data_IF_615590511750
#
_entry.id   IF_615590511750
#
_cell.length_a   1.000
_cell.length_b   1.000
_cell.length_c   1.000
_cell.angle_alpha   90.00
_cell.angle_beta   90.00
_cell.angle_gamma   90.00
#
_symmetry.space_group_name_H-M   'P 1'
#
loop_
_entity.id
_entity.type
_entity.pdbx_description
1 polymer ?
#
# COMPACT_ATOMS: atom_id res chain seq x y z
N UNK A 1 -11.03 8.62 31.97
CA UNK A 1 -9.40 8.24 31.57
C UNK A 1 -9.30 6.78 30.84
N UNK A 2 -8.72 7.14 30.45
CA UNK A 2 -8.01 5.80 28.89
C UNK A 2 -7.44 5.31 29.46
N UNK A 3 -7.80 3.58 30.02
CA UNK A 3 -6.79 2.66 30.92
C UNK A 3 -5.68 2.28 30.40
N UNK A 4 -4.45 2.40 30.71
CA UNK A 4 -3.18 2.22 30.61
C UNK A 4 -2.63 1.15 29.11
N UNK A 5 -3.87 -0.32 29.51
CA UNK A 5 -3.58 -1.05 28.82
C UNK A 5 -4.28 -0.77 26.69
N UNK A 6 -5.31 0.38 27.24
CA UNK A 6 -5.21 0.80 25.60
C UNK A 6 -4.42 1.57 25.01
N UNK A 7 -3.58 2.54 25.35
CA UNK A 7 -2.25 2.85 25.41
C UNK A 7 -1.42 2.37 24.42
N UNK A 8 -1.11 1.18 24.97
CA UNK A 8 -0.20 -0.13 25.00
C UNK A 8 -0.72 -0.88 23.28
N UNK A 9 -2.14 -1.21 23.64
CA UNK A 9 -2.46 -1.64 22.23
C UNK A 9 -2.85 -1.12 20.91
N UNK A 10 -2.92 0.89 20.97
CA UNK A 10 -2.68 1.30 20.28
C UNK A 10 -1.46 1.19 19.51
N UNK A 11 -0.39 1.45 19.92
CA UNK A 11 1.00 1.43 20.56
C UNK A 11 1.42 0.08 19.33
N UNK A 12 0.69 -0.99 19.55
CA UNK A 12 1.26 -2.69 19.33
C UNK A 12 0.64 -2.33 17.84
N UNK A 13 -0.81 -2.00 17.75
CA UNK A 13 -1.29 -1.64 16.56
C UNK A 13 -0.54 -1.33 15.44
N UNK A 14 0.03 -0.35 15.89
CA UNK A 14 0.20 1.08 14.83
C UNK A 14 2.05 0.64 14.61
N UNK A 15 2.41 -0.41 15.67
CA UNK A 15 4.08 -1.08 15.03
C UNK A 15 3.77 -1.83 14.47
N UNK A 16 2.79 -2.73 14.64
CA UNK A 16 2.28 -4.03 13.26
C UNK A 16 1.76 -3.56 12.06
N UNK A 17 1.51 -2.88 12.48
CA UNK A 17 1.37 -1.59 10.55
C UNK A 17 2.18 -1.17 10.14
N UNK A 18 3.36 -0.45 10.91
CA UNK A 18 4.35 -0.13 10.34
C UNK A 18 5.20 -1.11 10.23
N UNK A 19 5.88 -2.03 10.33
CA UNK A 19 6.27 -3.56 9.84
C UNK A 19 5.53 -4.52 8.87
N UNK A 20 4.30 -4.01 8.73
CA UNK A 20 3.63 -4.74 7.57
C UNK A 20 3.85 -3.86 6.19
N UNK A 21 3.63 -2.37 6.15
CA UNK A 21 3.83 -1.93 4.96
C UNK A 21 5.17 -1.69 4.85
N UNK A 22 6.18 -1.57 5.70
CA UNK A 22 7.55 -1.84 5.15
C UNK A 22 8.11 -3.34 4.53
N UNK A 23 7.06 -4.38 4.83
CA UNK A 23 7.58 -5.99 4.46
C UNK A 23 6.80 -6.02 2.84
N UNK A 24 5.88 -5.38 3.29
CA UNK A 24 4.78 -5.01 1.89
C UNK A 24 5.83 -4.62 0.75
N UNK A 25 6.18 -3.42 0.94
CA UNK A 25 7.40 -2.61 -0.01
C UNK A 25 8.30 -3.34 -0.16
N UNK A 26 9.30 -4.09 0.24
CA UNK A 26 10.16 -5.20 0.66
C UNK A 26 9.81 -6.14 -0.91
N UNK A 27 8.30 -7.09 -0.23
CA UNK A 27 8.49 -8.27 -1.40
C UNK A 27 7.82 -7.61 -2.67
N UNK A 28 7.42 -6.11 -2.57
CA UNK A 28 6.86 -6.04 -3.58
C UNK A 28 8.44 -5.04 -4.47
N UNK A 29 9.40 -4.50 -3.85
CA UNK A 29 11.01 -4.55 -4.37
C UNK A 29 11.57 -5.61 -4.98
N UNK A 30 11.37 -6.56 -3.93
CA UNK A 30 12.04 -7.89 -4.49
C UNK A 30 11.29 -8.58 -5.90
N UNK A 31 9.94 -8.22 -5.85
CA UNK A 31 9.06 -8.87 -6.85
C UNK A 31 9.25 -7.98 -8.03
N UNK A 32 9.94 -6.62 -8.33
CA UNK A 32 10.13 -5.85 -9.35
C UNK A 32 11.41 -5.50 -9.82
N UNK A 33 12.09 -6.23 -8.87
CA UNK A 33 13.93 -6.27 -9.43
C UNK A 33 14.72 -7.62 -9.53
N UNK A 34 14.21 -8.56 -8.50
CA UNK A 34 14.93 -9.71 -8.36
C UNK A 34 14.41 -11.22 -8.96
N UNK A 35 12.83 -11.27 -8.94
CA UNK A 35 12.84 -12.10 -9.01
C UNK A 35 12.24 -12.16 -10.59
N UNK A 36 12.97 -11.30 -11.54
CA UNK A 36 13.11 -11.42 -12.63
C UNK A 36 11.25 -11.27 -13.62
N UNK A 37 10.57 -11.38 -12.87
CA UNK A 37 9.18 -10.65 -13.36
C UNK A 37 8.59 -9.53 -14.00
N UNK A 38 9.72 -9.03 -14.58
CA UNK A 38 9.63 -7.41 -14.88
C UNK A 38 10.25 -6.85 -15.99
N UNK A 39 9.32 -6.61 -17.40
CA UNK A 39 9.73 -6.08 -18.07
C UNK A 39 11.00 -5.06 -18.15
N UNK A 40 11.15 -4.38 -17.05
CA UNK A 40 11.97 -3.00 -16.67
C UNK A 40 13.21 -3.22 -16.24
N UNK A 41 14.79 -3.77 -16.43
CA UNK A 41 15.86 -3.81 -15.92
C UNK A 41 16.14 -2.86 -15.45
N UNK A 42 15.55 -1.84 -14.77
CA UNK A 42 16.48 -0.63 -14.59
C UNK A 42 16.71 -0.76 -13.11
N UNK A 43 17.82 -1.47 -12.73
CA UNK A 43 17.78 -1.70 -11.12
C UNK A 43 18.13 -0.57 -10.71
N UNK A 44 17.16 0.02 -9.43
CA UNK A 44 17.23 1.21 -8.62
C UNK A 44 17.92 0.23 -7.51
N UNK A 45 18.80 0.94 -6.79
CA UNK A 45 19.35 0.65 -5.24
C UNK A 45 18.60 0.70 -4.67
N UNK A 46 18.70 -0.23 -3.22
CA UNK A 46 17.66 -0.01 -2.01
C UNK A 46 17.64 1.07 -1.51
N UNK A 47 18.60 2.10 -1.48
CA UNK A 47 18.95 3.61 -0.91
C UNK A 47 17.91 4.49 -1.60
N UNK A 48 18.07 4.29 -2.89
CA UNK A 48 17.17 4.97 -3.51
C UNK A 48 15.76 4.87 -3.65
N UNK A 49 15.11 3.71 -3.44
CA UNK A 49 14.06 3.24 -3.23
C UNK A 49 13.56 3.69 -1.68
N UNK A 50 14.34 3.77 -0.89
CA UNK A 50 14.14 4.51 0.47
C UNK A 50 13.01 5.67 0.59
N UNK A 51 13.76 6.46 -0.30
CA UNK A 51 12.75 7.68 -0.05
C UNK A 51 11.15 7.55 -0.58
N UNK A 52 11.00 6.86 -2.03
CA UNK A 52 9.69 6.60 -2.57
C UNK A 52 8.86 5.67 -1.24
N UNK A 53 9.35 4.40 -0.84
CA UNK A 53 9.17 3.72 0.04
C UNK A 53 8.70 3.96 1.58
N UNK A 54 9.53 5.30 1.97
CA UNK A 54 8.98 6.28 3.29
C UNK A 54 7.62 6.96 2.81
N UNK A 55 7.49 7.31 1.18
CA UNK A 55 6.39 8.54 1.60
C UNK A 55 5.22 7.53 1.34
N UNK A 56 5.48 6.37 0.20
CA UNK A 56 3.90 5.30 0.48
C UNK A 56 3.54 5.18 1.97
N UNK A 57 4.58 4.59 3.15
CA UNK A 57 4.61 4.63 4.07
C UNK A 57 3.71 5.55 4.93
N UNK A 58 4.02 6.54 4.86
CA UNK A 58 3.45 7.54 5.69
C UNK A 58 2.29 7.84 4.97
N UNK A 59 1.95 7.88 3.80
CA UNK A 59 0.37 7.66 3.19
C UNK A 59 -0.73 6.77 3.59
N UNK A 60 0.04 5.55 3.78
CA UNK A 60 -0.90 4.20 4.53
C UNK A 60 -1.05 4.82 6.04
N UNK A 61 -0.21 4.99 6.35
CA UNK A 61 -0.01 4.78 8.23
C UNK A 61 -1.17 6.57 8.34
N UNK A 62 -1.62 7.39 7.38
CA UNK A 62 -2.58 8.22 7.37
C UNK A 62 -3.82 8.05 7.33
N UNK A 63 -3.86 7.42 5.99
CA UNK A 63 -4.97 6.39 5.81
C UNK A 63 -5.61 5.91 7.23
N UNK A 64 -5.03 4.53 7.49
CA UNK A 64 -5.40 4.07 8.24
C UNK A 64 -5.88 5.03 9.68
N UNK A 65 -5.16 5.96 10.13
CA UNK A 65 -5.33 7.03 11.38
C UNK A 65 -6.76 7.86 10.56
N UNK A 66 -7.22 8.04 9.48
CA UNK A 66 -8.23 8.64 9.46
C UNK A 66 -9.31 7.84 9.02
N UNK A 67 -9.30 6.75 8.86
CA UNK A 67 -10.10 5.61 9.03
C UNK A 67 -10.19 5.21 9.91
N UNK A 68 -9.37 5.66 11.05
CA UNK A 68 -9.98 5.36 12.70
C UNK A 68 -9.76 4.01 13.33
N UNK A 69 -8.67 3.48 12.48
CA UNK A 69 -8.42 1.64 11.88
C UNK A 69 -7.15 1.57 13.88
N UNK A 70 -6.98 2.27 14.57
CA UNK A 70 -6.43 2.54 15.76
C UNK A 70 -7.37 2.37 17.05
N UNK A 71 -8.89 1.90 16.64
CA UNK A 71 -9.75 1.81 17.99
C UNK A 71 -9.78 0.33 18.45
N UNK A 72 -9.64 0.56 20.05
CA UNK A 72 -9.67 -0.54 20.74
C UNK A 72 -10.79 -1.23 20.58
N UNK A 73 -10.43 -2.62 20.72
CA UNK A 73 -10.73 -4.02 20.62
C UNK A 73 -12.11 -4.60 21.09
N UNK A 74 -12.95 -3.45 22.03
CA UNK A 74 -13.77 -3.71 23.28
C UNK A 74 -15.24 -4.67 22.88
N UNK A 75 -15.71 -3.65 21.51
CA UNK A 75 -16.83 -4.06 21.35
C UNK A 75 -17.05 -4.53 19.69
N UNK A 76 -16.18 -4.60 18.78
CA UNK A 76 -16.40 -4.56 17.62
C UNK A 76 -16.11 -6.59 16.81
N UNK A 77 -17.12 -6.81 16.02
CA UNK A 77 -17.10 -7.84 15.53
C UNK A 77 -15.66 -7.89 14.45
N UNK A 78 -14.96 -9.60 14.81
CA UNK A 78 -14.30 -9.35 14.08
C UNK A 78 -14.15 -9.57 12.53
N UNK A 79 -15.26 -9.70 11.93
CA UNK A 79 -15.62 -9.20 10.54
C UNK A 79 -16.18 -7.82 10.45
N UNK A 80 -16.58 -7.01 11.51
CA UNK A 80 -16.94 -5.78 10.80
C UNK A 80 -15.70 -5.43 10.80
N UNK A 81 -14.16 -5.20 11.75
CA UNK A 81 -12.99 -5.35 11.29
C UNK A 81 -12.42 -5.02 9.95
N UNK A 82 -12.60 -6.32 9.47
CA UNK A 82 -12.01 -7.12 8.49
C UNK A 82 -12.61 -6.05 7.20
N UNK A 83 -14.08 -5.71 7.66
CA UNK A 83 -15.15 -4.84 6.58
C UNK A 83 -14.59 -3.38 6.85
N UNK A 84 -14.01 -3.12 7.54
CA UNK A 84 -13.25 -1.63 7.48
C UNK A 84 -11.82 -1.46 7.11
N UNK A 85 -10.97 -2.73 6.92
CA UNK A 85 -9.81 -2.72 6.62
C UNK A 85 -9.97 -2.65 5.25
N UNK A 86 -10.93 -3.68 4.70
CA UNK A 86 -11.43 -3.78 3.00
C UNK A 86 -11.85 -2.47 2.95
N UNK A 87 -12.59 -1.41 3.51
CA UNK A 87 -12.89 -0.51 2.60
C UNK A 87 -11.72 0.48 2.98
N UNK A 88 -11.09 0.72 3.95
CA UNK A 88 -9.90 1.68 3.73
C UNK A 88 -8.76 1.19 2.93
N UNK A 89 -8.39 0.21 2.50
CA UNK A 89 -7.56 -0.19 1.65
C UNK A 89 -8.07 0.13 -0.26
N UNK A 90 -9.52 -0.49 -0.27
CA UNK A 90 -10.53 0.05 -1.04
C UNK A 90 -10.49 1.65 -1.81
N UNK A 91 -10.37 2.21 -0.90
CA UNK A 91 -10.44 3.76 -0.46
C UNK A 91 -9.08 4.29 -1.12
N UNK A 92 -7.88 3.35 -0.19
CA UNK A 92 -6.45 4.35 -0.46
C UNK A 92 -5.77 3.61 -2.35
N UNK A 93 -6.25 2.26 -2.63
CA UNK A 93 -5.96 2.22 -4.01
C UNK A 93 -6.71 3.16 -5.23
N UNK A 94 -8.69 3.20 -4.82
CA UNK A 94 -8.67 4.18 -5.24
C UNK A 94 -8.34 5.38 -5.55
N UNK A 95 -7.62 6.26 -4.23
CA UNK A 95 -7.03 7.43 -4.04
C UNK A 95 -5.62 7.37 -5.09
N UNK A 96 -4.73 6.23 -4.87
CA UNK A 96 -3.90 6.09 -5.87
C UNK A 96 -4.24 5.77 -7.23
N UNK A 97 -4.85 5.21 -7.90
CA UNK A 97 -5.49 5.10 -9.29
C UNK A 97 -6.06 6.67 -9.68
N UNK A 98 -6.57 7.28 -8.74
CA UNK A 98 -6.63 8.71 -9.43
C UNK A 98 -5.61 9.62 -9.21
N UNK A 99 -4.47 9.50 -8.17
CA UNK A 99 -3.18 10.24 -8.77
C UNK A 99 -2.28 9.48 -9.95
N UNK A 100 -2.82 8.32 -10.15
CA UNK A 100 -1.49 7.44 -11.20
C UNK A 100 -2.47 7.61 -12.54
N UNK A 101 -3.41 8.29 -12.57
CA UNK A 101 -4.43 8.59 -13.84
C UNK A 101 -3.90 9.72 -14.52
N UNK A 102 -2.63 9.08 -15.59
CA UNK A 102 -2.22 10.26 -16.79
C UNK A 102 -3.28 10.51 -17.92
N UNK A 103 -4.05 11.42 -17.38
CA UNK A 103 -5.29 11.68 -18.79
C UNK A 103 -4.38 12.24 -20.05
N UNK A 104 -3.64 12.43 -19.80
CA UNK A 104 -2.49 12.57 -21.17
C UNK A 104 -1.97 11.60 -21.68
N UNK A 105 -1.90 10.52 -21.46
CA UNK A 105 -1.76 8.47 -21.38
C UNK A 105 -2.50 7.93 -20.84
N UNK A 106 -3.71 7.86 -21.52
CA UNK A 106 -4.63 6.64 -20.83
C UNK A 106 -4.08 5.68 -20.70
N UNK A 107 -3.21 5.13 -22.17
CA UNK A 107 -2.91 3.74 -22.31
C UNK A 107 -1.16 3.76 -22.61
N UNK A 108 -0.34 3.56 -21.93
CA UNK A 108 0.80 3.39 -22.05
C UNK A 108 1.30 2.85 -23.94
N UNK A 109 2.43 3.03 -23.99
CA UNK A 109 2.79 2.59 -25.35
C UNK A 109 3.07 1.25 -25.10
N UNK A 110 3.61 0.74 -24.16
CA UNK A 110 4.06 -0.81 -23.76
C UNK A 110 2.14 -1.72 -24.06
N UNK A 111 1.34 -1.21 -23.19
CA UNK A 111 -0.10 -1.82 -23.48
C UNK A 111 -0.99 -1.99 -24.75
N UNK A 112 -0.40 -1.23 -25.85
CA UNK A 112 -1.03 -0.90 -27.09
C UNK A 112 0.29 -1.71 -28.36
N UNK A 113 1.43 -1.90 -27.64
CA UNK A 113 2.49 -3.38 -28.45
C UNK A 113 1.46 -4.43 -28.08
N UNK A 114 0.98 -4.24 -27.31
CA UNK A 114 0.39 -5.98 -26.56
C UNK A 114 -0.54 -6.34 -27.06
N UNK A 115 -1.35 -5.57 -27.64
CA UNK A 115 -2.63 -5.03 -28.29
C UNK A 115 -2.17 -5.21 -30.05
N UNK A 116 -1.55 -5.25 -30.59
CA UNK A 116 -1.06 -4.87 -31.78
C UNK A 116 -0.88 -6.41 -32.28
N UNK A 117 0.18 -7.08 -30.88
CA UNK A 117 0.96 -8.50 -31.11
C UNK A 117 0.20 -9.62 -31.61
N UNK A 118 -1.54 -9.72 -31.46
CA UNK A 118 -2.03 -10.32 -32.08
C UNK A 118 -2.54 -10.66 -33.55
N UNK A 119 -1.99 -9.07 -34.10
CA UNK A 119 -2.08 -8.90 -35.85
C UNK A 119 -1.24 -8.84 -36.18
N UNK A 120 0.28 -9.18 -35.82
CA UNK A 120 0.99 -9.61 -36.83
C UNK A 120 1.46 -10.80 -36.62
#
# INVERSE_FOLDING_TARGET
MPKRGQIAEKGALFIVDLFGINLSLLVAYWMRFESGVGVSRRFIPLAAYAMPATVISCYWVLLFLFFGMYRAWKFQSRFDEVIAIGKAVAFGVMVFFFLTLDAAHPLPKTRVVLLTYWIR
#
